data_IF_051689215178
#
_entry.id   IF_051689215178
#
_cell.length_a   1.000
_cell.length_b   1.000
_cell.length_c   1.000
_cell.angle_alpha   90.00
_cell.angle_beta   90.00
_cell.angle_gamma   90.00
#
_symmetry.space_group_name_H-M   'P 1'
#
loop_
_entity.id
_entity.type
_entity.pdbx_description
1 polymer ?
#
# COMPACT_ATOMS: atom_id res chain seq x y z
N UNK A 1 4.81 -20.90 -10.34
CA UNK A 1 5.47 -19.73 -10.25
C UNK A 1 4.85 -18.82 -9.36
N UNK A 2 5.20 -19.12 -8.00
CA UNK A 2 4.51 -18.46 -7.00
C UNK A 2 4.67 -16.84 -7.67
N UNK A 3 3.41 -15.74 -7.26
CA UNK A 3 2.97 -15.13 -7.77
C UNK A 3 4.14 -14.29 -6.06
N UNK A 4 4.97 -12.95 -6.53
CA UNK A 4 5.93 -12.83 -5.35
C UNK A 4 5.08 -11.99 -4.49
N UNK A 5 5.11 -12.66 -3.07
CA UNK A 5 4.36 -12.18 -2.18
C UNK A 5 4.57 -10.92 -2.43
N UNK A 6 3.57 -9.55 -2.45
CA UNK A 6 3.61 -8.04 -2.01
C UNK A 6 4.68 -7.81 -1.01
N UNK A 7 5.30 -6.82 -1.51
CA UNK A 7 6.49 -6.26 -1.12
C UNK A 7 6.99 -5.80 -0.02
N UNK A 8 6.38 -6.14 0.92
CA UNK A 8 6.64 -6.30 2.75
C UNK A 8 7.04 -4.55 2.68
N UNK A 9 6.49 -4.02 1.95
CA UNK A 9 6.69 -2.37 2.31
C UNK A 9 6.06 -2.22 3.50
N UNK A 10 6.82 -1.29 4.42
CA UNK A 10 6.14 -1.03 5.71
C UNK A 10 6.15 0.53 5.27
N UNK A 11 4.97 0.79 5.48
CA UNK A 11 4.20 2.22 5.26
C UNK A 11 4.79 2.80 6.87
N UNK A 12 4.99 3.92 6.96
CA UNK A 12 5.77 4.44 7.72
C UNK A 12 4.92 6.13 7.88
N UNK A 13 4.38 6.51 8.60
CA UNK A 13 3.62 8.47 8.60
C UNK A 13 4.65 8.75 9.31
N UNK A 14 5.11 10.07 8.16
CA UNK A 14 5.99 11.13 8.82
C UNK A 14 5.20 12.46 8.41
N UNK A 15 4.91 12.92 9.89
CA UNK A 15 4.15 14.41 9.76
C UNK A 15 4.92 15.60 9.23
N UNK A 16 6.38 15.80 9.36
CA UNK A 16 7.13 16.59 8.54
C UNK A 16 6.85 16.28 7.32
N UNK A 17 6.48 15.97 6.34
CA UNK A 17 6.36 15.57 5.04
C UNK A 17 5.45 16.62 4.73
N UNK A 18 5.73 17.44 3.44
CA UNK A 18 4.55 18.21 2.96
C UNK A 18 2.87 17.32 2.47
N UNK A 19 2.00 17.72 2.38
CA UNK A 19 0.69 16.51 1.79
C UNK A 19 1.08 15.92 0.63
N UNK A 20 0.06 14.95 0.48
CA UNK A 20 0.48 14.10 -0.62
C UNK A 20 1.48 13.57 -1.20
N UNK A 21 2.47 13.92 -0.50
CA UNK A 21 4.15 13.52 -0.49
C UNK A 21 4.37 11.59 -0.05
N UNK A 22 4.93 11.47 -0.57
CA UNK A 22 5.92 9.78 -0.67
C UNK A 22 6.73 9.80 -0.73
N UNK A 23 7.88 9.22 0.09
CA UNK A 23 9.17 9.08 -0.04
C UNK A 23 9.66 7.31 0.36
N UNK A 24 10.13 6.61 -1.20
CA UNK A 24 10.60 5.85 -1.29
C UNK A 24 11.99 5.30 -1.72
N UNK A 25 12.27 3.94 -1.60
CA UNK A 25 13.46 3.75 -1.93
C UNK A 25 13.77 3.37 -3.77
N UNK A 26 14.54 3.77 -4.45
CA UNK A 26 14.34 4.07 -5.80
C UNK A 26 13.97 3.04 -6.37
N UNK A 27 14.35 1.38 -6.03
CA UNK A 27 13.57 0.17 -6.44
C UNK A 27 12.26 0.21 -6.28
N UNK A 28 11.60 0.70 -5.72
CA UNK A 28 10.24 0.48 -5.27
C UNK A 28 9.41 1.53 -5.89
N UNK A 29 9.88 2.78 -6.20
CA UNK A 29 9.37 4.13 -7.27
C UNK A 29 8.51 3.25 -8.41
N UNK A 30 9.18 2.87 -8.93
CA UNK A 30 8.97 2.18 -10.35
C UNK A 30 6.95 1.30 -9.83
N UNK A 31 7.29 0.49 -8.98
CA UNK A 31 6.31 -0.47 -8.83
C UNK A 31 5.07 0.57 -8.45
N UNK A 32 5.33 1.34 -7.34
CA UNK A 32 4.38 2.52 -6.91
C UNK A 32 3.88 3.29 -7.41
N UNK A 33 4.42 3.67 -8.73
CA UNK A 33 3.97 4.83 -9.88
C UNK A 33 2.75 3.71 -10.79
N UNK A 34 3.35 2.35 -11.21
CA UNK A 34 2.97 1.32 -12.36
C UNK A 34 1.37 0.99 -11.34
N UNK A 35 1.54 0.65 -9.79
CA UNK A 35 -0.22 0.45 -9.02
C UNK A 35 -0.99 1.89 -8.95
N UNK A 36 -0.46 2.89 -8.39
CA UNK A 36 -1.25 4.31 -8.09
C UNK A 36 -1.39 5.33 -9.88
N UNK A 37 -0.99 4.57 -10.55
CA UNK A 37 -1.43 5.39 -12.06
C UNK A 37 -0.83 7.00 -11.79
N UNK A 38 -1.99 7.26 -12.59
CA UNK A 38 -2.00 8.89 -12.64
C UNK A 38 -2.68 9.49 -11.14
N UNK A 39 -2.14 9.15 -9.96
CA UNK A 39 -2.87 9.70 -9.06
C UNK A 39 -1.94 10.96 -8.47
N UNK A 40 -2.22 12.48 -8.04
CA UNK A 40 -1.21 13.26 -8.19
C UNK A 40 -0.77 13.27 -6.77
N UNK A 41 -0.03 12.47 -7.07
CA UNK A 41 0.81 12.92 -5.49
C UNK A 41 2.75 12.99 -5.54
N UNK A 42 3.54 13.72 -4.65
CA UNK A 42 4.74 13.97 -4.96
C UNK A 42 5.65 12.66 -4.56
N UNK A 43 6.08 11.95 -5.56
CA UNK A 43 7.08 11.22 -5.36
C UNK A 43 8.40 11.48 -5.03
N UNK A 44 9.22 11.27 -4.16
CA UNK A 44 10.54 11.74 -3.81
C UNK A 44 11.26 10.00 -3.41
N UNK A 45 12.46 10.19 -3.67
CA UNK A 45 13.65 9.05 -3.41
C UNK A 45 14.10 9.12 -2.01
N UNK A 46 13.69 8.41 -0.98
CA UNK A 46 14.72 8.24 -0.18
C UNK A 46 15.27 7.13 0.19
N UNK A 47 16.71 7.54 0.76
CA UNK A 47 18.05 6.68 0.90
C UNK A 47 17.98 6.36 2.03
N UNK A 48 17.89 7.14 2.73
CA UNK A 48 17.96 6.94 4.69
C UNK A 48 17.32 5.45 4.98
N UNK A 49 16.67 5.05 4.57
CA UNK A 49 15.39 3.88 5.48
C UNK A 49 14.76 3.15 4.02
N UNK A 50 14.84 2.08 4.41
CA UNK A 50 14.23 0.64 3.16
C UNK A 50 12.83 0.70 3.46
N UNK A 51 12.07 1.61 4.36
CA UNK A 51 10.79 1.76 4.72
C UNK A 51 9.76 3.14 3.69
N UNK A 52 8.85 2.89 3.08
CA UNK A 52 8.23 3.74 2.87
C UNK A 52 7.26 5.53 2.97
N UNK A 53 7.48 5.80 3.77
CA UNK A 53 6.98 6.81 4.13
C UNK A 53 6.49 8.01 3.36
N UNK A 54 5.53 8.13 4.43
CA UNK A 54 4.06 9.12 3.31
C UNK A 54 3.84 10.54 4.83
N UNK A 55 2.81 11.22 3.64
CA UNK A 55 2.23 12.70 4.73
C UNK A 55 0.90 11.84 5.54
N UNK A 56 0.92 12.54 6.46
CA UNK A 56 0.07 11.58 7.38
C UNK A 56 -1.50 11.62 6.57
N UNK A 57 -1.90 12.71 5.39
CA UNK A 57 -3.06 12.60 4.94
C UNK A 57 -3.38 11.42 3.77
N UNK A 58 -2.16 10.90 3.25
CA UNK A 58 -1.61 9.87 2.33
C UNK A 58 -1.59 8.60 3.79
N UNK A 59 -1.13 8.30 4.51
CA UNK A 59 -1.12 7.65 5.81
C UNK A 59 -2.66 6.97 6.30
N UNK A 60 -3.82 7.75 6.86
CA UNK A 60 -4.89 7.65 7.14
C UNK A 60 -5.87 7.64 5.66
N UNK A 61 -5.36 8.31 4.85
CA UNK A 61 -5.97 7.12 2.99
C UNK A 61 -5.91 6.13 2.61
N UNK A 62 -4.80 5.19 3.06
CA UNK A 62 -4.19 3.97 2.80
C UNK A 62 -4.98 3.32 3.92
N UNK A 63 -5.11 3.85 5.41
CA UNK A 63 -5.45 3.44 6.15
C UNK A 63 -6.98 3.25 6.15
N UNK A 64 -7.56 3.86 5.65
CA UNK A 64 -8.84 3.89 5.71
C UNK A 64 -9.74 2.66 3.86
N UNK A 65 -8.29 2.89 3.42
CA UNK A 65 -8.26 1.64 2.52
C UNK A 65 -8.11 0.25 2.53
N UNK A 66 -7.23 0.28 3.40
CA UNK A 66 -7.07 -0.85 4.08
C UNK A 66 -7.88 -2.15 5.04
N UNK A 67 -8.95 -1.19 6.03
CA UNK A 67 -9.74 -1.45 6.22
C UNK A 67 -11.34 -1.83 5.64
N UNK A 68 -11.33 -0.81 4.38
CA UNK A 68 -12.47 -1.40 3.50
C UNK A 68 -12.00 -2.76 2.62
N UNK A 69 -10.57 -3.14 2.31
CA UNK A 69 -10.40 -4.71 1.97
C UNK A 69 -10.68 -5.92 3.12
N UNK A 70 -10.49 -5.42 4.41
CA UNK A 70 -11.03 -6.42 5.63
C UNK A 70 -12.04 -6.95 5.69
N UNK A 71 -13.18 -5.36 5.37
CA UNK A 71 -14.50 -5.70 5.28
C UNK A 71 -14.89 -6.74 4.27
N UNK A 72 -14.22 -6.89 2.96
CA UNK A 72 -14.65 -7.51 1.98
C UNK A 72 -13.90 -9.26 1.98
N UNK A 73 -13.10 -9.52 2.95
CA UNK A 73 -12.76 -11.06 2.41
C UNK A 73 -13.65 -11.84 3.68
N UNK A 74 -15.03 -11.21 3.85
CA UNK A 74 -15.81 -12.27 5.22
C UNK A 74 -16.70 -12.96 3.89
N UNK A 75 -16.47 -13.38 2.70
CA UNK A 75 -17.33 -14.02 1.56
C UNK A 75 -16.36 -15.04 1.19
N UNK A 76 -15.93 -16.16 1.15
CA UNK A 76 -16.48 -17.60 0.88
C UNK A 76 -16.37 -18.53 1.97
N UNK A 77 -17.18 -19.12 2.95
CA UNK A 77 -17.44 -20.16 3.60
C UNK A 77 -18.18 -21.05 2.43
N UNK A 78 -17.19 -21.88 2.00
CA UNK A 78 -16.96 -23.11 1.18
C UNK A 78 -18.24 -24.13 1.45
N UNK A 79 -19.17 -23.89 0.66
CA UNK A 79 -20.54 -24.72 1.04
C UNK A 79 -20.35 -26.28 0.19
N UNK A 80 -19.91 -26.97 1.59
CA UNK A 80 -18.70 -28.12 1.78
C UNK A 80 -20.30 -29.66 1.83
N UNK A 81 -21.61 -28.93 1.22
CA UNK A 81 -22.94 -29.93 1.91
C UNK A 81 -23.65 -30.57 0.33
N UNK A 82 -22.98 -30.93 -0.96
CA UNK A 82 -23.85 -31.46 -1.92
C UNK A 82 -23.53 -32.47 -2.62
N UNK A 83 -22.90 -33.24 -2.12
CA UNK A 83 -22.67 -35.03 -2.27
C UNK A 83 -22.95 -36.19 -1.30
N UNK A 84 -24.08 -36.41 -1.22
CA UNK A 84 -24.68 -37.66 -0.31
C UNK A 84 -25.42 -38.13 -1.87
#
# INVERSE_FOLDING_TARGET
MSTPDSFGLELREDPSLPAKTLVAPIGVIRDIRAALGELAMNIQIGWDSPAVMVSSDLYEAFNAWSSMQEDTEEVDSIDEGLYN
#
